data_IF_410773519103
#
_entry.id   IF_410773519103
#
_cell.length_a   1.000
_cell.length_b   1.000
_cell.length_c   1.000
_cell.angle_alpha   90.00
_cell.angle_beta   90.00
_cell.angle_gamma   90.00
#
_symmetry.space_group_name_H-M   'P 1'
#
loop_
_entity.id
_entity.type
_entity.pdbx_description
1 polymer ?
2 polymer ?
3 non-polymer ?
4 water ?
#
# COMPACT_ATOMS: atom_id res chain seq x y z
N UNK A 1 -16.10 2.24 -0.50
CA UNK A 1 -14.71 2.54 -0.06
C UNK A 1 -14.40 4.00 -0.35
N UNK A 2 -13.49 4.60 0.42
CA UNK A 2 -13.11 5.98 0.16
C UNK A 2 -12.22 6.05 -1.07
N UNK A 3 -12.65 6.82 -2.06
CA UNK A 3 -11.93 6.93 -3.31
C UNK A 3 -10.90 8.06 -3.23
N UNK A 4 -9.64 7.68 -3.44
CA UNK A 4 -8.53 8.62 -3.51
C UNK A 4 -8.17 8.93 -4.97
N UNK A 5 -8.13 10.21 -5.31
CA UNK A 5 -7.83 10.63 -6.68
C UNK A 5 -6.71 11.65 -6.65
N UNK A 6 -5.72 11.48 -7.50
CA UNK A 6 -4.60 12.40 -7.53
C UNK A 6 -4.19 12.80 -8.93
N UNK A 7 -3.68 14.02 -9.05
CA UNK A 7 -3.29 14.57 -10.34
C UNK A 7 -1.97 15.34 -10.21
N UNK A 8 -1.13 15.31 -11.24
CA UNK A 8 -1.34 14.62 -12.51
C UNK A 8 -0.90 13.15 -12.44
N UNK A 9 -1.15 12.38 -13.50
CA UNK A 9 -0.58 11.04 -13.59
C UNK A 9 0.93 11.08 -13.79
N UNK A 10 1.40 12.01 -14.62
CA UNK A 10 2.83 12.27 -14.80
C UNK A 10 3.15 13.76 -14.61
N UNK A 11 4.24 14.02 -13.87
CA UNK A 11 4.63 15.38 -13.50
C UNK A 11 6.08 15.65 -13.92
N UNK A 12 6.27 16.13 -15.16
CA UNK A 12 7.59 16.52 -15.66
C UNK A 12 8.01 17.84 -15.03
N UNK A 13 9.22 17.86 -14.48
CA UNK A 13 9.78 19.08 -13.89
C UNK A 13 11.25 19.17 -14.25
N UNK A 14 11.82 20.37 -14.22
CA UNK A 14 13.28 20.52 -14.31
C UNK A 14 13.92 20.27 -12.95
N UNK A 15 15.14 19.74 -12.96
CA UNK A 15 15.95 19.65 -11.73
C UNK A 15 16.06 21.00 -11.04
N UNK A 16 15.92 21.01 -9.72
CA UNK A 16 15.98 22.25 -8.96
C UNK A 16 14.66 22.98 -8.86
N UNK A 17 13.68 22.56 -9.66
CA UNK A 17 12.36 23.19 -9.63
C UNK A 17 11.49 22.58 -8.54
N UNK A 18 10.40 23.27 -8.24
CA UNK A 18 9.38 22.79 -7.32
C UNK A 18 8.33 21.94 -8.05
N UNK A 19 7.87 20.87 -7.42
CA UNK A 19 6.77 20.06 -7.91
C UNK A 19 5.67 19.95 -6.84
N UNK A 20 4.42 20.01 -7.26
CA UNK A 20 3.30 19.85 -6.34
C UNK A 20 2.28 18.84 -6.88
N UNK A 21 1.93 17.87 -6.04
CA UNK A 21 0.95 16.82 -6.38
C UNK A 21 -0.35 17.05 -5.59
N UNK A 22 -1.49 17.02 -6.27
CA UNK A 22 -2.79 17.15 -5.61
C UNK A 22 -3.42 15.80 -5.35
N UNK A 23 -3.99 15.65 -4.16
CA UNK A 23 -4.70 14.43 -3.79
C UNK A 23 -6.02 14.79 -3.12
N UNK A 24 -7.10 14.15 -3.57
CA UNK A 24 -8.42 14.39 -3.02
C UNK A 24 -9.04 13.05 -2.57
N UNK A 25 -9.78 13.09 -1.47
CA UNK A 25 -10.51 11.94 -0.98
C UNK A 25 -12.02 12.17 -1.15
N UNK A 26 -12.77 11.09 -1.28
CA UNK A 26 -14.21 11.18 -1.52
C UNK A 26 -14.97 11.55 -0.24
N UNK A 27 -14.30 11.42 0.89
CA UNK A 27 -14.82 11.93 2.16
C UNK A 27 -13.71 12.33 3.13
N UNK A 28 -14.09 13.10 4.16
CA UNK A 28 -13.12 13.64 5.11
C UNK A 28 -12.26 12.54 5.71
N UNK A 29 -10.95 12.80 5.75
CA UNK A 29 -10.00 11.88 6.37
C UNK A 29 -9.70 12.21 7.86
N UNK A 30 -10.48 13.09 8.46
CA UNK A 30 -10.40 13.29 9.91
C UNK A 30 -11.02 12.12 10.66
N UNK A 31 -10.15 11.37 11.34
CA UNK A 31 -10.57 10.24 12.16
C UNK A 31 -11.34 10.74 13.39
N UNK A 32 -12.08 9.85 14.03
CA UNK A 32 -12.79 10.20 15.26
C UNK A 32 -11.86 10.59 16.42
N UNK A 33 -10.60 10.19 16.35
CA UNK A 33 -9.62 10.66 17.33
C UNK A 33 -9.09 12.07 16.99
N UNK A 34 -9.61 12.64 15.92
CA UNK A 34 -9.26 14.00 15.53
C UNK A 34 -8.04 14.15 14.65
N UNK A 35 -7.28 13.06 14.50
CA UNK A 35 -6.09 13.03 13.65
C UNK A 35 -6.47 12.66 12.21
N UNK A 36 -5.58 12.94 11.25
CA UNK A 36 -5.91 12.75 9.84
C UNK A 36 -4.91 11.80 9.18
N UNK A 37 -5.39 10.61 8.81
CA UNK A 37 -4.50 9.57 8.32
C UNK A 37 -4.40 9.55 6.78
N UNK A 38 -3.81 10.61 6.25
CA UNK A 38 -3.47 10.70 4.83
C UNK A 38 -1.96 10.52 4.73
N UNK A 39 -1.53 9.56 3.93
CA UNK A 39 -0.10 9.26 3.77
C UNK A 39 0.32 9.31 2.31
N UNK A 40 1.62 9.46 2.09
CA UNK A 40 2.21 9.40 0.77
C UNK A 40 3.27 8.30 0.74
N UNK A 41 3.23 7.47 -0.30
CA UNK A 41 4.27 6.46 -0.52
C UNK A 41 5.05 6.85 -1.78
N UNK A 42 6.33 6.47 -1.84
CA UNK A 42 7.12 6.59 -3.05
C UNK A 42 7.55 5.21 -3.53
N UNK A 43 7.32 4.93 -4.81
CA UNK A 43 7.72 3.64 -5.38
C UNK A 43 8.76 3.78 -6.49
N UNK A 44 9.87 3.06 -6.35
CA UNK A 44 10.89 3.01 -7.40
C UNK A 44 10.65 1.80 -8.29
N UNK A 45 11.26 1.78 -9.49
CA UNK A 45 10.95 0.66 -10.39
C UNK A 45 11.33 -0.70 -9.81
N UNK A 46 10.39 -1.63 -9.89
CA UNK A 46 10.62 -2.98 -9.42
C UNK A 46 10.64 -3.17 -7.91
N UNK A 47 10.30 -2.12 -7.16
CA UNK A 47 10.28 -2.20 -5.69
C UNK A 47 8.87 -1.96 -5.14
N UNK A 48 8.70 -2.20 -3.85
CA UNK A 48 7.43 -1.95 -3.20
C UNK A 48 7.30 -0.48 -2.84
N UNK A 49 6.07 0.00 -2.66
CA UNK A 49 5.90 1.38 -2.18
C UNK A 49 6.51 1.54 -0.78
N UNK A 50 7.24 2.64 -0.59
CA UNK A 50 7.85 2.95 0.70
C UNK A 50 7.15 4.16 1.32
N UNK A 51 6.88 4.10 2.62
CA UNK A 51 6.25 5.22 3.30
C UNK A 51 7.15 6.44 3.27
N UNK A 52 6.60 7.55 2.81
CA UNK A 52 7.35 8.79 2.64
C UNK A 52 6.91 9.87 3.66
N UNK A 53 5.63 10.23 3.59
CA UNK A 53 5.00 11.17 4.51
C UNK A 53 3.80 10.46 5.14
N UNK A 54 3.62 10.62 6.46
CA UNK A 54 2.47 10.03 7.13
C UNK A 54 1.71 11.05 7.95
N UNK A 55 0.40 10.81 8.06
CA UNK A 55 -0.48 11.74 8.77
C UNK A 55 -0.29 13.19 8.29
N UNK A 56 -0.50 13.37 6.98
CA UNK A 56 -0.49 14.66 6.28
C UNK A 56 0.90 15.24 6.08
N UNK A 57 1.70 15.35 7.15
CA UNK A 57 2.87 16.25 7.13
C UNK A 57 4.14 15.67 7.80
N UNK A 58 4.06 14.45 8.30
CA UNK A 58 5.19 13.89 9.04
C UNK A 58 6.12 13.13 8.12
N UNK A 59 7.39 13.50 8.14
CA UNK A 59 8.38 12.81 7.32
C UNK A 59 8.77 11.49 7.94
N UNK A 60 8.67 10.43 7.17
CA UNK A 60 9.18 9.14 7.62
C UNK A 60 10.70 9.14 7.70
N UNK A 61 11.23 8.08 8.31
CA UNK A 61 12.64 8.00 8.60
C UNK A 61 13.49 8.16 7.34
N UNK A 62 14.38 9.14 7.37
CA UNK A 62 15.33 9.33 6.28
C UNK A 62 14.82 10.17 5.12
N UNK A 63 13.60 10.68 5.23
CA UNK A 63 13.03 11.51 4.17
C UNK A 63 13.44 12.99 4.32
N UNK A 64 14.01 13.57 3.25
CA UNK A 64 14.48 14.96 3.31
C UNK A 64 13.39 15.99 3.62
N UNK A 65 13.79 17.10 4.23
CA UNK A 65 12.83 18.17 4.51
C UNK A 65 12.37 18.95 3.27
N UNK A 66 12.93 18.64 2.10
CA UNK A 66 12.40 19.13 0.83
C UNK A 66 11.00 18.58 0.52
N UNK A 67 10.64 17.47 1.15
CA UNK A 67 9.28 16.95 1.03
C UNK A 67 8.41 17.54 2.12
N UNK A 68 7.36 18.25 1.73
CA UNK A 68 6.41 18.75 2.71
C UNK A 68 4.97 18.48 2.29
N UNK A 69 4.24 17.81 3.18
CA UNK A 69 2.85 17.51 2.93
C UNK A 69 1.92 18.50 3.59
N UNK A 70 0.81 18.79 2.94
CA UNK A 70 -0.15 19.77 3.44
C UNK A 70 -1.56 19.37 3.13
N UNK A 71 -2.51 20.07 3.75
CA UNK A 71 -3.92 19.93 3.43
C UNK A 71 -4.78 19.50 4.59
N UNK A 72 -6.06 19.32 4.32
CA UNK A 72 -7.02 18.96 5.35
C UNK A 72 -8.35 18.49 4.77
N UNK A 73 -9.08 17.71 5.56
CA UNK A 73 -10.40 17.24 5.17
C UNK A 73 -10.35 16.25 4.01
N UNK A 74 -10.62 16.76 2.82
CA UNK A 74 -10.63 15.93 1.62
C UNK A 74 -9.54 16.33 0.62
N UNK A 75 -8.85 17.44 0.91
CA UNK A 75 -7.92 18.00 -0.08
C UNK A 75 -6.50 18.17 0.44
N UNK A 76 -5.57 17.52 -0.24
CA UNK A 76 -4.18 17.45 0.21
C UNK A 76 -3.17 17.72 -0.90
N UNK A 77 -1.98 18.11 -0.50
CA UNK A 77 -0.89 18.39 -1.43
C UNK A 77 0.45 17.86 -0.93
N UNK A 78 1.21 17.25 -1.83
CA UNK A 78 2.63 16.97 -1.56
C UNK A 78 3.47 17.93 -2.37
N UNK A 79 4.29 18.71 -1.68
CA UNK A 79 5.22 19.61 -2.35
C UNK A 79 6.63 19.07 -2.24
N UNK A 80 7.29 18.94 -3.38
CA UNK A 80 8.68 18.53 -3.45
C UNK A 80 9.51 19.72 -3.92
N UNK A 81 10.23 20.34 -2.99
CA UNK A 81 11.08 21.48 -3.31
C UNK A 81 12.40 21.04 -3.92
N UNK A 82 12.91 21.85 -4.85
CA UNK A 82 14.24 21.65 -5.42
C UNK A 82 14.48 20.20 -5.83
N UNK A 83 13.65 19.73 -6.76
CA UNK A 83 13.69 18.33 -7.17
C UNK A 83 15.07 17.86 -7.59
N UNK A 84 15.43 16.67 -7.12
CA UNK A 84 16.67 15.98 -7.48
C UNK A 84 16.34 14.65 -8.13
N UNK A 85 17.34 14.05 -8.77
CA UNK A 85 17.18 12.73 -9.38
C UNK A 85 16.80 11.62 -8.38
N UNK A 86 17.22 11.77 -7.12
CA UNK A 86 16.82 10.81 -6.06
C UNK A 86 15.30 10.77 -5.84
N UNK A 87 14.62 11.85 -6.18
CA UNK A 87 13.19 11.96 -5.91
C UNK A 87 12.34 11.25 -6.96
N UNK A 88 12.98 10.81 -8.03
CA UNK A 88 12.25 10.17 -9.13
C UNK A 88 11.56 8.89 -8.67
N UNK A 89 10.39 8.62 -9.25
CA UNK A 89 9.59 7.47 -8.86
C UNK A 89 8.12 7.80 -8.99
N UNK A 90 7.26 6.91 -8.47
CA UNK A 90 5.82 7.15 -8.48
C UNK A 90 5.31 7.39 -7.06
N UNK A 91 4.69 8.55 -6.85
CA UNK A 91 4.16 8.92 -5.54
C UNK A 91 2.69 8.57 -5.47
N UNK A 92 2.30 7.90 -4.40
CA UNK A 92 0.89 7.52 -4.18
C UNK A 92 0.39 8.18 -2.89
N UNK A 93 -0.76 8.86 -2.94
CA UNK A 93 -1.40 9.19 -1.68
C UNK A 93 -2.32 8.03 -1.29
N UNK A 94 -2.63 7.96 0.00
CA UNK A 94 -3.33 6.81 0.56
C UNK A 94 -4.00 7.25 1.86
N UNK A 95 -5.16 6.69 2.17
CA UNK A 95 -5.80 7.00 3.44
C UNK A 95 -5.92 5.75 4.30
N UNK A 96 -5.74 5.89 5.61
CA UNK A 96 -6.00 4.79 6.54
C UNK A 96 -6.91 5.22 7.70
N UNK A 97 -7.69 6.28 7.50
CA UNK A 97 -8.70 6.72 8.46
C UNK A 97 -9.88 5.75 8.45
N UNK A 98 -10.26 5.33 7.25
CA UNK A 98 -11.43 4.48 7.04
C UNK A 98 -11.02 3.11 6.51
N UNK A 99 -11.74 2.08 6.98
CA UNK A 99 -11.53 0.70 6.56
C UNK A 99 -12.48 0.37 5.41
N UNK A 100 -11.96 -0.16 4.29
CA UNK A 100 -10.57 -0.53 3.97
C UNK A 100 -9.68 0.66 3.58
N UNK A 101 -8.39 0.50 3.85
CA UNK A 101 -7.39 1.48 3.43
C UNK A 101 -7.34 1.50 1.89
N UNK A 102 -7.23 2.69 1.32
CA UNK A 102 -7.29 2.86 -0.14
C UNK A 102 -6.17 3.77 -0.65
N UNK A 103 -5.96 3.78 -1.96
CA UNK A 103 -4.78 4.40 -2.57
C UNK A 103 -5.18 5.19 -3.82
N UNK A 104 -4.54 6.33 -4.02
CA UNK A 104 -4.61 7.03 -5.30
C UNK A 104 -3.89 6.28 -6.42
N UNK A 105 -4.12 6.70 -7.66
CA UNK A 105 -3.60 6.00 -8.85
C UNK A 105 -2.11 6.28 -9.07
N UNK A 106 -1.57 7.29 -8.39
CA UNK A 106 -0.14 7.55 -8.49
C UNK A 106 0.23 8.70 -9.40
N UNK A 107 1.39 9.28 -9.12
CA UNK A 107 1.94 10.38 -9.92
C UNK A 107 3.42 10.09 -10.15
N UNK A 108 3.80 9.92 -11.41
CA UNK A 108 5.21 9.72 -11.75
C UNK A 108 5.92 11.06 -11.85
N UNK A 109 6.87 11.30 -10.97
CA UNK A 109 7.73 12.47 -11.10
C UNK A 109 8.80 12.15 -12.14
N UNK A 110 8.99 13.03 -13.12
CA UNK A 110 10.05 12.83 -14.07
C UNK A 110 10.73 14.14 -14.44
N UNK A 111 11.99 14.03 -14.85
CA UNK A 111 12.78 15.19 -15.26
C UNK A 111 12.56 15.51 -16.73
N UNK A 112 12.11 16.73 -17.00
CA UNK A 112 11.94 17.21 -18.39
C UNK A 112 13.03 18.21 -18.73
N UNK A 113 13.50 18.15 -19.96
CA UNK A 113 14.50 19.09 -20.45
C UNK A 113 14.01 19.81 -21.71
N UNK B 1 15.05 -4.44 12.64
CA UNK B 1 14.43 -4.04 11.37
C UNK B 1 13.18 -4.87 11.08
N UNK B 2 12.08 -4.21 10.72
CA UNK B 2 10.90 -4.93 10.25
C UNK B 2 11.14 -5.49 8.84
N UNK B 3 10.93 -6.79 8.70
CA UNK B 3 11.21 -7.43 7.43
C UNK B 3 10.05 -8.33 7.01
N UNK B 4 9.67 -8.22 5.75
CA UNK B 4 8.65 -9.09 5.17
C UNK B 4 9.10 -9.57 3.78
N UNK B 5 8.82 -10.82 3.47
CA UNK B 5 9.17 -11.36 2.16
C UNK B 5 8.10 -12.32 1.64
N UNK B 6 7.56 -11.98 0.47
CA UNK B 6 6.54 -12.81 -0.18
C UNK B 6 7.21 -13.81 -1.10
N UNK B 7 6.53 -14.93 -1.33
CA UNK B 7 6.95 -15.89 -2.35
C UNK B 7 5.73 -16.65 -2.86
N UNK B 8 5.91 -17.35 -3.98
CA UNK B 8 4.86 -18.22 -4.48
C UNK B 8 4.17 -17.72 -5.74
N UNK B 9 4.45 -16.49 -6.15
CA UNK B 9 3.82 -15.95 -7.33
C UNK B 9 4.25 -16.68 -8.61
N UNK B 10 3.47 -16.54 -9.66
CA UNK B 10 3.86 -17.11 -10.93
C UNK B 10 2.76 -17.02 -11.95
N UNK B 11 2.99 -17.66 -13.09
CA UNK B 11 2.03 -17.68 -14.19
C UNK B 11 1.01 -18.78 -13.93
N UNK B 12 -0.26 -18.47 -14.15
CA UNK B 12 -1.32 -19.44 -13.90
C UNK B 12 -2.50 -19.24 -14.85
N UNK B 13 -3.15 -20.35 -15.26
CA UNK B 13 -4.35 -20.29 -16.09
C UNK B 13 -5.52 -19.66 -15.34
N UNK B 14 -6.41 -18.95 -16.08
CA UNK B 14 -7.72 -18.63 -15.49
C UNK B 14 -8.41 -19.88 -14.97
N UNK B 15 -9.06 -19.75 -13.81
CA UNK B 15 -9.69 -20.87 -13.17
C UNK B 15 -8.75 -21.63 -12.24
N UNK B 16 -7.46 -21.41 -12.40
CA UNK B 16 -6.46 -22.11 -11.61
C UNK B 16 -6.32 -21.56 -10.20
N UNK B 17 -5.31 -22.06 -9.49
CA UNK B 17 -5.11 -21.76 -8.08
C UNK B 17 -3.64 -21.61 -7.77
N UNK B 18 -3.35 -20.87 -6.71
CA UNK B 18 -1.98 -20.51 -6.38
C UNK B 18 -1.94 -20.02 -4.93
N UNK B 19 -0.98 -20.51 -4.17
CA UNK B 19 -0.83 -20.09 -2.77
C UNK B 19 0.41 -19.22 -2.57
N UNK B 20 0.21 -18.04 -1.98
CA UNK B 20 1.32 -17.17 -1.64
C UNK B 20 1.67 -17.27 -0.15
N UNK B 21 2.95 -17.07 0.14
CA UNK B 21 3.45 -17.15 1.51
C UNK B 21 4.15 -15.86 1.85
N UNK B 22 4.15 -15.50 3.13
CA UNK B 22 4.86 -14.32 3.58
C UNK B 22 5.57 -14.61 4.91
N UNK B 23 6.90 -14.50 4.88
CA UNK B 23 7.75 -14.68 6.06
C UNK B 23 8.12 -13.33 6.65
N UNK B 24 8.03 -13.23 7.97
CA UNK B 24 8.22 -11.94 8.65
C UNK B 24 9.17 -12.01 9.84
N UNK B 25 9.74 -10.86 10.18
CA UNK B 25 10.52 -10.69 11.40
C UNK B 25 10.62 -9.22 11.79
N UNK B 26 11.07 -8.96 13.02
CA UNK B 26 11.36 -7.60 13.44
C UNK B 26 10.20 -6.87 14.08
N UNK B 27 9.15 -7.61 14.41
CA UNK B 27 8.01 -7.09 15.17
C UNK B 27 7.27 -8.28 15.79
N UNK B 28 6.42 -8.01 16.78
CA UNK B 28 5.63 -9.09 17.40
C UNK B 28 4.47 -9.57 16.51
N UNK B 29 4.66 -10.73 15.90
CA UNK B 29 3.71 -11.24 14.91
C UNK B 29 2.34 -11.52 15.51
N UNK B 30 2.31 -12.13 16.69
CA UNK B 30 1.06 -12.55 17.30
C UNK B 30 0.13 -11.39 17.63
N UNK B 31 0.68 -10.19 17.79
CA UNK B 31 -0.12 -8.98 18.01
C UNK B 31 -0.66 -8.39 16.70
N UNK B 32 0.10 -8.56 15.64
CA UNK B 32 -0.18 -7.88 14.37
C UNK B 32 -1.41 -8.42 13.63
N UNK B 33 -2.30 -7.52 13.24
CA UNK B 33 -3.26 -7.80 12.17
C UNK B 33 -2.46 -7.79 10.87
N UNK B 34 -2.62 -8.82 10.05
CA UNK B 34 -1.83 -8.98 8.82
C UNK B 34 -2.71 -8.86 7.56
N UNK B 35 -2.11 -8.41 6.46
CA UNK B 35 -2.88 -8.08 5.25
C UNK B 35 -2.15 -8.49 3.98
N UNK B 36 -2.93 -8.72 2.93
CA UNK B 36 -2.41 -8.71 1.56
C UNK B 36 -3.01 -7.53 0.77
N UNK B 37 -2.13 -6.84 0.05
CA UNK B 37 -2.51 -5.75 -0.85
C UNK B 37 -1.92 -6.11 -2.21
N UNK B 38 -2.66 -5.88 -3.28
CA UNK B 38 -2.09 -6.12 -4.60
C UNK B 38 -2.00 -4.86 -5.46
N UNK B 39 -1.05 -4.85 -6.37
CA UNK B 39 -0.92 -3.75 -7.32
C UNK B 39 -1.31 -4.28 -8.69
N UNK B 40 -2.54 -3.97 -9.06
CA UNK B 40 -3.14 -4.44 -10.31
C UNK B 40 -2.77 -3.51 -11.46
N UNK B 41 -2.44 -4.09 -12.62
CA UNK B 41 -2.15 -3.27 -13.81
C UNK B 41 -3.39 -2.58 -14.36
N UNK B 42 -4.54 -2.93 -13.80
CA UNK B 42 -5.82 -2.35 -14.19
C UNK B 42 -6.39 -1.37 -13.16
N UNK B 43 -6.28 -1.73 -11.88
CA UNK B 43 -6.87 -0.96 -10.76
C UNK B 43 -5.86 -0.24 -9.86
N UNK B 44 -4.58 -0.55 -10.04
CA UNK B 44 -3.56 -0.01 -9.14
C UNK B 44 -3.55 -0.71 -7.78
N UNK B 45 -3.06 0.00 -6.77
CA UNK B 45 -2.92 -0.57 -5.42
C UNK B 45 -4.29 -0.74 -4.75
N UNK B 46 -4.54 -1.93 -4.23
CA UNK B 46 -5.85 -2.25 -3.68
C UNK B 46 -5.75 -3.35 -2.64
N UNK B 47 -6.23 -3.04 -1.45
CA UNK B 47 -6.29 -4.03 -0.37
C UNK B 47 -7.11 -5.28 -0.78
N UNK B 48 -6.64 -6.46 -0.40
CA UNK B 48 -7.25 -7.73 -0.78
C UNK B 48 -7.86 -8.48 0.42
N UNK B 49 -7.08 -8.63 1.50
CA UNK B 49 -7.50 -9.48 2.62
C UNK B 49 -6.80 -9.13 3.93
N UNK B 50 -7.51 -9.33 5.04
CA UNK B 50 -6.95 -9.09 6.36
C UNK B 50 -7.25 -10.26 7.29
N UNK B 51 -6.30 -10.58 8.16
CA UNK B 51 -6.54 -11.55 9.22
C UNK B 51 -6.06 -11.01 10.57
N UNK B 52 -6.99 -11.00 11.52
CA UNK B 52 -6.74 -10.37 12.80
C UNK B 52 -5.90 -11.26 13.72
N UNK B 53 -5.53 -10.71 14.87
CA UNK B 53 -4.82 -11.50 15.86
C UNK B 53 -5.73 -12.49 16.61
N UNK B 54 -5.08 -13.38 17.35
CA UNK B 54 -5.75 -14.43 18.12
C UNK B 54 -6.83 -13.89 19.07
N UNK B 55 -6.56 -12.76 19.70
CA UNK B 55 -7.51 -12.18 20.64
C UNK B 55 -8.78 -11.69 19.95
N UNK B 56 -8.70 -11.44 18.65
CA UNK B 56 -9.87 -11.11 17.83
C UNK B 56 -10.28 -12.30 16.94
N UNK B 57 -10.02 -13.52 17.43
CA UNK B 57 -10.48 -14.77 16.83
C UNK B 57 -9.84 -15.08 15.46
N UNK B 58 -8.68 -14.48 15.19
CA UNK B 58 -8.05 -14.61 13.87
C UNK B 58 -9.04 -14.32 12.73
N UNK B 59 -9.98 -13.41 12.97
CA UNK B 59 -11.09 -13.17 12.04
C UNK B 59 -10.57 -12.65 10.68
N UNK B 60 -11.22 -13.07 9.60
CA UNK B 60 -10.78 -12.74 8.24
C UNK B 60 -11.76 -11.80 7.54
N UNK B 61 -11.23 -10.95 6.67
CA UNK B 61 -12.05 -9.97 5.95
C UNK B 61 -11.48 -9.79 4.55
N UNK B 62 -12.36 -9.75 3.56
CA UNK B 62 -11.93 -9.80 2.15
C UNK B 62 -12.51 -8.66 1.33
N UNK B 63 -11.77 -8.22 0.33
CA UNK B 63 -12.35 -7.36 -0.71
C UNK B 63 -13.49 -8.13 -1.42
N UNK B 64 -14.56 -7.42 -1.75
CA UNK B 64 -15.70 -8.03 -2.45
C UNK B 64 -15.30 -8.81 -3.71
N UNK B 65 -14.36 -8.25 -4.46
CA UNK B 65 -13.85 -8.88 -5.69
C UNK B 65 -13.21 -10.27 -5.52
N UNK B 66 -12.70 -10.57 -4.32
CA UNK B 66 -12.04 -11.87 -4.07
C UNK B 66 -12.75 -12.76 -3.04
N UNK B 67 -13.77 -12.22 -2.38
CA UNK B 67 -14.52 -12.98 -1.39
C UNK B 67 -15.07 -14.28 -1.95
N UNK B 68 -14.83 -15.37 -1.24
CA UNK B 68 -15.28 -16.68 -1.68
C UNK B 68 -14.28 -17.43 -2.54
N UNK B 69 -13.27 -16.72 -3.05
CA UNK B 69 -12.25 -17.34 -3.91
C UNK B 69 -10.89 -17.37 -3.21
N UNK B 70 -10.64 -16.38 -2.36
CA UNK B 70 -9.35 -16.27 -1.69
C UNK B 70 -9.52 -16.60 -0.22
N UNK B 71 -8.48 -17.18 0.37
CA UNK B 71 -8.45 -17.49 1.79
C UNK B 71 -7.14 -17.04 2.40
N UNK B 72 -7.23 -16.07 3.31
CA UNK B 72 -6.05 -15.62 4.03
C UNK B 72 -5.97 -16.41 5.34
N UNK B 73 -4.75 -16.82 5.67
CA UNK B 73 -4.52 -17.61 6.89
C UNK B 73 -3.17 -17.20 7.48
N UNK B 74 -2.93 -17.54 8.74
CA UNK B 74 -1.66 -17.23 9.39
C UNK B 74 -1.21 -18.39 10.24
N UNK B 75 0.09 -18.47 10.43
CA UNK B 75 0.67 -19.38 11.41
C UNK B 75 1.52 -18.57 12.36
N UNK B 76 0.98 -18.35 13.56
CA UNK B 76 1.66 -17.54 14.56
C UNK B 76 2.96 -18.16 15.04
N UNK B 77 2.99 -19.50 15.07
CA UNK B 77 4.23 -20.25 15.40
C UNK B 77 5.38 -20.00 14.41
N UNK B 78 5.04 -19.79 13.14
CA UNK B 78 6.04 -19.60 12.09
C UNK B 78 6.24 -18.12 11.75
N UNK B 79 5.39 -17.27 12.31
CA UNK B 79 5.31 -15.86 11.94
C UNK B 79 5.16 -15.65 10.42
N UNK B 80 4.20 -16.39 9.86
CA UNK B 80 3.91 -16.36 8.43
C UNK B 80 2.45 -16.08 8.17
N UNK B 81 2.17 -15.30 7.14
CA UNK B 81 0.81 -15.16 6.63
C UNK B 81 0.74 -15.68 5.19
N UNK B 82 -0.39 -16.30 4.84
CA UNK B 82 -0.60 -16.91 3.52
C UNK B 82 -1.80 -16.33 2.80
N UNK B 83 -1.81 -16.48 1.48
CA UNK B 83 -3.00 -16.19 0.68
C UNK B 83 -3.22 -17.31 -0.33
N UNK B 84 -4.24 -18.13 -0.08
CA UNK B 84 -4.61 -19.15 -1.04
C UNK B 84 -5.63 -18.58 -2.02
N UNK B 85 -5.27 -18.61 -3.30
CA UNK B 85 -6.14 -18.11 -4.36
C UNK B 85 -6.71 -19.26 -5.16
N UNK B 86 -8.03 -19.24 -5.33
CA UNK B 86 -8.74 -20.21 -6.19
C UNK B 86 -9.51 -19.52 -7.31
N UNK B 87 -9.85 -20.31 -8.33
CA UNK B 87 -10.64 -19.84 -9.47
C UNK B 87 -10.15 -18.47 -9.96
N UNK B 88 -8.86 -18.41 -10.23
CA UNK B 88 -8.22 -17.15 -10.57
C UNK B 88 -8.79 -16.53 -11.85
N UNK B 89 -8.85 -15.20 -11.88
CA UNK B 89 -9.37 -14.45 -13.02
C UNK B 89 -8.26 -13.58 -13.59
N UNK B 90 -8.41 -13.15 -14.84
CA UNK B 90 -7.41 -12.27 -15.47
C UNK B 90 -7.23 -11.02 -14.63
N UNK B 91 -8.34 -10.64 -14.00
CA UNK B 91 -8.48 -9.52 -13.09
C UNK B 91 -7.54 -9.58 -11.86
N UNK B 92 -7.18 -10.80 -11.48
CA UNK B 92 -6.33 -11.02 -10.30
C UNK B 92 -4.83 -10.84 -10.58
N UNK B 93 -4.48 -10.58 -11.84
CA UNK B 93 -3.08 -10.34 -12.19
C UNK B 93 -2.53 -9.11 -11.46
N UNK B 94 -1.34 -9.25 -10.89
CA UNK B 94 -0.67 -8.10 -10.28
C UNK B 94 0.42 -8.49 -9.30
N UNK B 95 1.05 -7.48 -8.69
CA UNK B 95 2.10 -7.74 -7.69
C UNK B 95 1.43 -7.84 -6.32
N UNK B 96 1.62 -8.97 -5.64
CA UNK B 96 1.01 -9.18 -4.32
C UNK B 96 2.00 -8.93 -3.20
N UNK B 97 1.60 -8.05 -2.28
CA UNK B 97 2.43 -7.66 -1.15
C UNK B 97 1.78 -8.10 0.15
N UNK B 98 2.57 -8.61 1.09
CA UNK B 98 2.07 -8.68 2.46
C UNK B 98 2.53 -7.49 3.27
N UNK B 99 1.68 -7.10 4.21
CA UNK B 99 1.93 -5.99 5.09
C UNK B 99 1.04 -6.19 6.33
N UNK B 100 0.86 -5.16 7.13
CA UNK B 100 0.07 -5.31 8.33
C UNK B 100 -0.03 -4.03 9.13
N UNK B 101 -0.61 -4.13 10.32
CA UNK B 101 -0.82 -2.96 11.18
C UNK B 101 0.14 -3.02 12.36
N UNK B 102 0.98 -2.00 12.48
CA UNK B 102 2.13 -2.02 13.37
C UNK B 102 1.90 -1.09 14.56
N UNK B 103 2.56 -1.35 15.69
CA UNK B 103 2.34 -0.55 16.89
C UNK B 103 2.64 0.95 16.71
N UNK B 104 3.81 1.29 16.18
CA UNK B 104 4.19 2.70 16.11
C UNK B 104 3.58 3.44 14.93
N UNK B 105 3.13 2.67 13.94
CA UNK B 105 2.48 3.21 12.76
C UNK B 105 1.31 2.31 12.40
N UNK B 106 0.10 2.60 12.95
CA UNK B 106 -1.02 1.66 12.84
C UNK B 106 -1.71 1.67 11.47
N UNK B 107 -0.91 1.47 10.42
CA UNK B 107 -1.39 1.35 9.04
C UNK B 107 -0.33 0.57 8.27
N UNK B 108 -0.47 0.48 6.95
CA UNK B 108 0.46 -0.36 6.19
C UNK B 108 1.81 0.32 6.04
N UNK B 109 2.61 0.33 7.11
CA UNK B 109 3.85 1.10 7.13
C UNK B 109 5.01 0.38 6.47
N UNK B 110 5.04 -0.95 6.55
CA UNK B 110 6.13 -1.75 5.99
C UNK B 110 5.54 -2.85 5.13
N UNK B 111 6.16 -3.07 3.97
CA UNK B 111 5.65 -3.98 2.94
C UNK B 111 6.75 -4.95 2.55
N UNK B 112 6.39 -6.12 2.03
CA UNK B 112 7.41 -6.98 1.44
C UNK B 112 7.84 -6.45 0.08
N UNK B 113 8.75 -7.15 -0.60
CA UNK B 113 9.18 -6.76 -1.94
C UNK B 113 8.13 -7.02 -3.02
N UNK B 114 7.15 -7.86 -2.70
CA UNK B 114 6.10 -8.22 -3.66
C UNK B 114 6.43 -9.46 -4.49
N UNK B 115 5.40 -10.25 -4.78
CA UNK B 115 5.54 -11.39 -5.68
C UNK B 115 4.53 -11.27 -6.84
N UNK B 116 5.02 -11.37 -8.08
CA UNK B 116 4.16 -11.19 -9.26
C UNK B 116 3.28 -12.42 -9.56
N UNK B 117 1.97 -12.19 -9.60
CA UNK B 117 1.01 -13.21 -10.04
C UNK B 117 0.48 -12.83 -11.43
N UNK B 118 0.70 -13.70 -12.40
CA UNK B 118 0.25 -13.43 -13.78
C UNK B 118 -0.76 -14.50 -14.18
N UNK B 119 -2.00 -14.08 -14.43
CA UNK B 119 -3.01 -15.01 -14.93
C UNK B 119 -3.04 -14.94 -16.46
N UNK B 120 -2.82 -16.09 -17.09
CA UNK B 120 -2.64 -16.16 -18.54
C UNK B 120 -3.94 -16.00 -19.34
X LIG C 1 -16.14 12.66 14.95
X LIG C 1 -15.75 13.65 15.89
X LIG C 1 -15.02 12.24 14.21
X LIG C 1 -16.71 11.53 15.57
X LIG C 1 -17.04 13.19 14.00
X LIG D 1 6.11 -13.34 18.05
X LIG D 1 4.70 -13.16 18.04
X LIG D 1 6.74 -12.54 17.04
X LIG D 1 6.60 -12.93 19.33
X LIG D 1 6.36 -14.73 17.83
#
# INVERSE_FOLDING_TARGET
DVVMTQTPLSLPVSLGNQASISCRSSQSLVHSNGNTYLHWYLQKPGQSPKLLIYKVSNRFSGVPDRFSGSGSGTDFTLKISRVEAEDLGVYFCSQSTHVPFTFGSGTKLEIKR
EVKLEESGGGLVQPGGSMKLSCATSGFTFSDAWMDWVRQSPEKGLEWVAEIRNKANNHATYYAESVKGRFTISRDDSKRRVYLQMNTLRAEDTGIYYCTGIYYHYPWFAYWGQGTLVTVSAEPR
SO4 S O1 O2 O3 O4
SO4 S O1 O2 O3 O4
#
